data_IF_346535133347
#
_entry.id   IF_346535133347
#
_cell.length_a   1.000
_cell.length_b   1.000
_cell.length_c   1.000
_cell.angle_alpha   90.00
_cell.angle_beta   90.00
_cell.angle_gamma   90.00
#
_symmetry.space_group_name_H-M   'P 1'
#
loop_
_entity.id
_entity.type
_entity.pdbx_description
1 polymer ?
#
# COMPACT_ATOMS: atom_id res chain seq x y z
N UNK A 1 -1.79 8.25 -5.03
CA UNK A 1 -3.00 7.23 -5.74
C UNK A 1 -2.85 9.24 -6.62
N UNK A 2 -1.72 9.21 -7.65
CA UNK A 2 -1.09 10.31 -8.57
C UNK A 2 -1.81 10.49 -9.87
N UNK A 3 -2.85 9.87 -10.13
CA UNK A 3 -3.61 9.40 -11.27
C UNK A 3 -5.15 9.29 -10.80
N UNK A 4 -5.50 9.61 -9.26
CA UNK A 4 -6.71 9.60 -9.08
C UNK A 4 -7.83 11.00 -9.19
N UNK A 5 -8.74 11.02 -9.41
CA UNK A 5 -9.74 12.54 -9.22
C UNK A 5 -9.37 13.28 -8.72
N UNK A 6 -9.25 12.91 -7.58
CA UNK A 6 -9.04 13.56 -6.05
C UNK A 6 -7.20 14.22 -5.39
N UNK A 7 -7.07 13.92 -6.53
CA UNK A 7 -5.19 14.03 -6.19
C UNK A 7 -4.42 14.88 -6.16
N UNK A 8 -5.22 16.24 -6.71
CA UNK A 8 -4.78 17.67 -6.34
C UNK A 8 -5.27 18.10 -5.50
N UNK A 9 -6.41 17.83 -4.82
CA UNK A 9 -7.10 18.14 -3.34
C UNK A 9 -6.22 18.10 -2.15
N UNK A 10 -5.99 16.17 -2.59
CA UNK A 10 -5.19 15.68 -1.31
C UNK A 10 -3.98 16.43 -1.17
N UNK A 11 -3.14 16.31 -2.38
CA UNK A 11 -1.85 17.37 -2.52
C UNK A 11 -2.03 18.75 -2.04
N UNK A 12 -3.21 19.60 -2.36
CA UNK A 12 -3.38 20.81 -1.58
C UNK A 12 -3.26 20.65 -0.47
N UNK A 13 -3.92 20.04 0.09
CA UNK A 13 -4.34 19.71 2.10
C UNK A 13 -2.84 19.40 2.13
N UNK A 14 -2.22 18.42 2.00
CA UNK A 14 -1.15 17.81 2.42
C UNK A 14 0.09 19.27 2.80
N UNK A 15 0.23 19.73 1.63
CA UNK A 15 0.68 20.92 1.58
C UNK A 15 0.66 21.86 3.00
N UNK A 16 -0.69 21.97 3.39
CA UNK A 16 -0.62 22.20 4.66
C UNK A 16 -0.80 22.03 6.04
N UNK A 17 -0.10 20.52 5.96
CA UNK A 17 -0.13 19.81 7.28
C UNK A 17 1.79 18.92 7.27
N UNK A 18 2.69 19.84 7.26
CA UNK A 18 3.80 19.68 7.25
C UNK A 18 4.11 18.46 8.11
N UNK A 19 3.64 18.21 9.42
CA UNK A 19 4.08 16.80 9.87
C UNK A 19 3.32 15.72 9.29
N UNK A 20 2.45 15.86 8.02
CA UNK A 20 2.36 14.51 7.58
C UNK A 20 3.12 13.96 6.40
N UNK A 21 3.48 12.92 6.80
CA UNK A 21 4.63 12.05 5.76
C UNK A 21 3.41 11.29 4.57
N UNK A 22 3.87 11.99 3.43
CA UNK A 22 2.79 11.31 1.98
C UNK A 22 4.00 10.23 1.30
N UNK A 23 3.22 8.81 1.19
CA UNK A 23 4.07 8.17 0.36
C UNK A 23 3.31 8.25 -0.91
N UNK A 24 4.04 7.54 -1.96
CA UNK A 24 3.55 7.27 -3.09
C UNK A 24 2.86 5.82 -3.24
N UNK A 25 1.36 5.72 -3.78
CA UNK A 25 0.68 4.86 -3.70
C UNK A 25 0.58 4.19 -5.36
N UNK A 26 1.80 3.20 -5.61
CA UNK A 26 1.83 3.18 -7.16
C UNK A 26 0.78 2.28 -7.26
N UNK A 27 0.05 2.60 -8.89
CA UNK A 27 -1.64 1.92 -9.39
C UNK A 27 -0.72 1.30 -10.78
N UNK A 28 -1.25 -0.11 -10.30
CA UNK A 28 -0.74 -0.80 -11.76
C UNK A 28 -1.85 -1.96 -12.04
N UNK A 29 -2.99 -2.15 -11.63
CA UNK A 29 -4.09 -2.34 -11.64
C UNK A 29 -5.54 -1.59 -10.85
N UNK A 30 -6.51 -1.80 -11.49
CA UNK A 30 -7.78 -1.34 -10.88
C UNK A 30 -8.06 0.04 -10.73
N UNK A 31 -7.17 0.96 -11.42
CA UNK A 31 -7.30 2.02 -11.41
C UNK A 31 -6.58 3.17 -12.67
N UNK A 32 -6.81 4.08 -13.21
CA UNK A 32 -6.11 4.98 -13.98
C UNK A 32 -4.93 4.89 -14.22
N UNK A 33 -4.63 4.86 -15.45
CA UNK A 33 -2.90 4.79 -15.81
C UNK A 33 -2.02 6.40 -16.21
N UNK A 34 -1.06 6.46 -15.61
CA UNK A 34 -0.46 7.91 -15.64
C UNK A 34 -0.01 8.17 -16.94
N UNK A 35 0.28 7.36 -17.66
CA UNK A 35 1.40 7.10 -19.12
C UNK A 35 -0.03 7.03 -19.95
N UNK A 36 0.04 7.45 -21.33
CA UNK A 36 -0.84 7.96 -22.38
C UNK A 36 -1.34 6.17 -22.91
N UNK A 37 -2.54 5.62 -22.49
CA UNK A 37 -2.40 4.02 -22.82
C UNK A 37 -2.00 3.61 -24.07
N UNK A 38 -2.28 4.62 -25.13
CA UNK A 38 -1.39 4.07 -26.30
C UNK A 38 -0.04 3.63 -26.57
N UNK A 39 0.65 3.91 -24.83
CA UNK A 39 1.86 3.53 -25.21
C UNK A 39 2.33 2.21 -23.62
N UNK A 40 1.45 2.12 -23.38
CA UNK A 40 0.69 1.37 -22.48
C UNK A 40 0.02 0.13 -22.76
N UNK A 41 -0.37 -0.68 -24.17
CA UNK A 41 -1.35 -1.00 -24.65
C UNK A 41 -1.63 -2.62 -24.01
N UNK A 42 -0.38 -3.01 -23.39
CA UNK A 42 -0.38 -4.30 -22.78
C UNK A 42 -0.85 -4.06 -21.16
N UNK A 43 -0.61 -3.07 -20.66
CA UNK A 43 -1.21 -2.94 -19.16
C UNK A 43 -2.64 -2.21 -18.96
N UNK A 44 -2.64 -1.32 -20.20
CA UNK A 44 -3.92 -0.11 -20.03
C UNK A 44 -4.88 -0.09 -20.85
N UNK A 45 -5.98 -0.10 -20.75
CA UNK A 45 -7.20 -0.09 -22.00
C UNK A 45 -7.26 1.24 -23.09
N UNK A 46 -7.80 1.24 -24.17
CA UNK A 46 -7.80 2.74 -24.69
C UNK A 46 -8.47 3.54 -24.52
N UNK A 47 -9.36 3.31 -22.61
CA UNK A 47 -9.77 4.51 -21.99
C UNK A 47 -8.91 5.05 -20.73
N UNK A 48 -7.99 4.26 -20.95
CA UNK A 48 -6.88 4.94 -19.68
C UNK A 48 -6.88 3.90 -18.61
N UNK A 49 -7.53 2.71 -18.66
CA UNK A 49 -7.92 2.09 -17.00
C UNK A 49 -6.56 1.27 -17.26
N UNK A 50 -6.39 0.71 -16.05
CA UNK A 50 -5.45 -0.42 -16.67
C UNK A 50 -6.36 -1.76 -15.82
N UNK A 51 -5.62 -2.75 -16.23
CA UNK A 51 -6.24 -4.45 -16.64
C UNK A 51 -6.38 -4.64 -15.23
N UNK A 52 -7.90 -5.04 -14.76
CA UNK A 52 -7.89 -5.55 -13.42
C UNK A 52 -7.81 -7.13 -13.20
N UNK A 53 -7.00 -8.12 -14.05
CA UNK A 53 -6.82 -9.58 -14.35
C UNK A 53 -5.29 -9.35 -13.95
N UNK A 54 -5.17 -9.67 -12.16
CA UNK A 54 -4.07 -9.34 -11.38
C UNK A 54 -3.09 -10.98 -11.95
N UNK A 55 -4.10 -12.50 -12.12
CA UNK A 55 -3.40 -12.81 -12.64
C UNK A 55 -2.84 -13.43 -13.84
N UNK A 56 -3.10 -12.74 -14.71
CA UNK A 56 -2.68 -12.86 -16.57
C UNK A 56 -1.44 -11.51 -16.71
N UNK A 57 -1.60 -10.36 -16.13
CA UNK A 57 -0.90 -8.94 -15.61
C UNK A 57 0.01 -9.97 -15.06
N UNK A 58 0.29 -10.26 -14.16
CA UNK A 58 1.23 -10.70 -13.05
C UNK A 58 2.30 -11.69 -13.85
N UNK A 59 1.59 -12.90 -15.20
CA UNK A 59 2.34 -13.58 -15.72
C UNK A 59 3.05 -12.34 -16.54
N UNK A 60 2.28 -11.97 -17.41
CA UNK A 60 3.09 -11.14 -18.29
C UNK A 60 3.91 -10.20 -17.80
N UNK A 61 3.91 -9.60 -16.65
CA UNK A 61 5.18 -8.57 -16.28
C UNK A 61 6.17 -9.30 -16.01
N UNK A 62 5.95 -11.15 -15.55
CA UNK A 62 7.51 -11.35 -15.27
C UNK A 62 7.92 -12.23 -16.92
N UNK A 63 7.07 -12.47 -17.84
CA UNK A 63 7.64 -13.05 -18.65
C UNK A 63 7.86 -12.54 -20.50
N UNK A 64 7.07 -11.91 -20.29
CA UNK A 64 7.00 -10.70 -21.20
C UNK A 64 8.16 -9.43 -21.56
N UNK A 65 8.97 -9.23 -21.96
CA UNK A 65 10.08 -8.30 -22.11
C UNK A 65 9.32 -6.92 -22.54
N UNK A 66 8.33 -7.14 -23.62
CA UNK A 66 7.44 -6.15 -23.73
C UNK A 66 6.46 -5.15 -23.01
N UNK A 67 6.18 -6.04 -22.14
CA UNK A 67 5.29 -5.93 -20.65
C UNK A 67 5.84 -4.95 -20.20
N UNK A 68 7.18 -5.79 -19.15
CA UNK A 68 8.61 -5.21 -18.66
C UNK A 68 8.67 -3.37 -19.15
N UNK A 69 8.76 -3.02 -19.94
CA UNK A 69 9.24 -2.21 -20.42
C UNK A 69 7.73 -1.15 -20.84
N UNK A 70 6.83 -1.60 -20.67
CA UNK A 70 5.78 -0.54 -20.43
C UNK A 70 5.28 -0.45 -18.95
N UNK A 71 5.43 -1.31 -18.24
CA UNK A 71 5.38 -1.68 -17.09
C UNK A 71 6.56 -0.28 -16.08
N UNK A 72 7.96 -0.60 -16.92
CA UNK A 72 8.75 0.01 -15.80
C UNK A 72 8.60 2.19 -16.92
N UNK A 73 7.72 2.12 -17.67
CA UNK A 73 7.04 3.71 -18.13
C UNK A 73 6.33 3.80 -17.04
N UNK A 74 5.49 3.19 -17.01
CA UNK A 74 4.42 3.70 -15.82
C UNK A 74 4.59 4.04 -14.44
N UNK A 75 5.46 3.17 -13.62
CA UNK A 75 5.89 3.28 -12.42
C UNK A 75 6.63 4.84 -12.69
N UNK A 76 7.62 4.95 -13.27
CA UNK A 76 8.50 5.83 -13.89
C UNK A 76 7.50 7.33 -13.83
N UNK A 77 6.79 6.89 -14.38
CA UNK A 77 5.34 8.16 -14.93
C UNK A 77 4.75 8.46 -13.39
N UNK A 78 4.34 7.69 -12.37
CA UNK A 78 3.91 7.84 -11.33
C UNK A 78 4.84 8.64 -10.16
N UNK A 79 6.30 7.95 -10.67
CA UNK A 79 6.96 8.87 -9.77
C UNK A 79 7.42 10.21 -10.14
N UNK A 80 7.30 10.53 -11.60
CA UNK A 80 7.64 11.81 -12.21
C UNK A 80 6.33 12.29 -11.29
N UNK A 81 5.02 12.11 -11.94
CA UNK A 81 3.92 13.07 -11.18
C UNK A 81 3.77 13.17 -9.99
N UNK A 82 4.36 12.19 -9.12
CA UNK A 82 4.35 12.36 -7.29
C UNK A 82 5.39 13.75 -7.31
N UNK A 83 6.34 13.38 -8.02
CA UNK A 83 7.71 14.66 -8.13
C UNK A 83 7.41 15.93 -8.28
N UNK A 84 6.72 16.12 -9.47
CA UNK A 84 5.79 17.17 -9.59
C UNK A 84 5.19 17.45 -8.68
N UNK A 85 4.37 17.06 -7.86
CA UNK A 85 3.27 17.83 -6.55
C UNK A 85 4.16 18.89 -5.84
N UNK A 86 5.64 18.29 -5.77
CA UNK A 86 6.79 18.99 -4.96
C UNK A 86 6.51 18.86 -3.13
N UNK A 87 5.94 17.60 -3.07
CA UNK A 87 5.44 16.88 -1.69
C UNK A 87 7.14 16.21 -1.49
N UNK A 88 7.69 15.75 -0.51
CA UNK A 88 8.62 15.09 -0.18
C UNK A 88 8.16 13.53 0.43
N UNK A 89 8.76 12.45 -0.68
CA UNK A 89 8.63 11.53 -0.45
C UNK A 89 9.21 10.85 0.89
N UNK A 90 7.82 10.49 1.33
CA UNK A 90 8.02 9.49 2.29
C UNK A 90 8.61 7.90 2.29
N UNK A 91 7.61 7.09 1.63
CA UNK A 91 7.75 5.85 1.19
C UNK A 91 6.93 5.77 -0.17
N UNK A 92 7.03 4.71 -0.22
CA UNK A 92 6.32 4.19 -1.65
C UNK A 92 5.75 2.84 -1.15
N UNK A 93 4.73 2.46 -1.27
CA UNK A 93 3.65 1.16 -1.55
C UNK A 93 3.07 0.86 -2.47
N UNK A 94 1.69 -0.17 -3.23
CA UNK A 94 1.31 -0.17 -4.32
C UNK A 94 -0.10 -0.99 -3.92
N UNK A 95 -0.70 -0.32 -4.99
CA UNK A 95 -2.30 -0.80 -4.80
C UNK A 95 -2.23 -2.22 -5.01
N UNK A 96 -3.63 -3.27 -4.11
CA UNK A 96 -3.13 -4.55 -4.01
C UNK A 96 -1.98 -5.25 -4.58
N UNK A 97 -0.93 -4.45 -3.45
CA UNK A 97 0.23 -5.11 -3.02
C UNK A 97 0.85 -5.63 -4.49
N UNK A 98 0.42 -5.39 -5.78
CA UNK A 98 1.14 -5.28 -6.47
C UNK A 98 2.89 -5.56 -6.56
N UNK A 99 3.39 -4.54 -5.49
CA UNK A 99 4.94 -4.92 -5.10
C UNK A 99 5.93 -6.13 -4.68
N UNK A 100 4.38 -6.82 -4.47
CA UNK A 100 4.92 -8.55 -3.73
C UNK A 100 5.76 -9.12 -4.66
N UNK A 101 5.13 -8.46 -5.91
CA UNK A 101 5.31 -9.12 -7.40
C UNK A 101 6.95 -8.74 -7.87
N UNK A 102 7.60 -9.85 -8.07
CA UNK A 102 9.27 -9.58 -8.28
C UNK A 102 9.56 -8.75 -9.45
N UNK A 103 9.37 -8.55 -10.39
CA UNK A 103 9.35 -7.57 -11.26
C UNK A 103 9.12 -6.09 -10.68
N UNK A 104 7.88 -6.04 -10.58
CA UNK A 104 7.34 -4.71 -9.80
C UNK A 104 8.68 -4.41 -9.05
N UNK A 105 8.72 -4.97 -8.06
CA UNK A 105 9.81 -4.70 -7.02
C UNK A 105 11.22 -4.50 -7.10
N UNK A 106 11.43 -4.84 -8.18
CA UNK A 106 13.09 -4.75 -8.94
C UNK A 106 12.52 -3.10 -9.40
N UNK A 107 11.70 -2.97 -10.38
CA UNK A 107 11.79 -1.39 -10.61
C UNK A 107 11.25 -0.89 -9.98
N UNK A 108 10.68 -0.91 -8.77
CA UNK A 108 10.82 0.24 -7.90
C UNK A 108 11.55 0.47 -6.94
N UNK A 109 12.76 -0.52 -7.27
CA UNK A 109 14.02 0.07 -6.20
C UNK A 109 14.84 0.38 -7.63
N UNK A 110 14.86 -0.16 -9.01
CA UNK A 110 15.60 0.75 -9.93
C UNK A 110 15.28 2.56 -9.91
N UNK A 111 13.73 2.21 -10.55
CA UNK A 111 13.52 3.90 -11.14
C UNK A 111 13.47 4.75 -9.40
N UNK A 112 13.02 4.58 -8.04
CA UNK A 112 13.36 4.66 -7.04
C UNK A 112 14.18 5.04 -6.46
N UNK A 113 15.37 4.96 -7.00
CA UNK A 113 16.70 5.39 -6.88
C UNK A 113 17.30 6.93 -6.98
N UNK A 114 16.66 6.82 -8.76
CA UNK A 114 16.72 8.30 -9.55
C UNK A 114 15.59 9.29 -8.80
N UNK A 115 14.95 8.98 -7.87
CA UNK A 115 13.81 9.86 -7.17
C UNK A 115 13.83 9.96 -5.39
N UNK A 116 15.15 9.47 -4.95
CA UNK A 116 15.94 9.35 -3.35
C UNK A 116 14.49 8.61 -2.83
N UNK A 117 14.24 7.44 -2.83
CA UNK A 117 13.59 6.33 -2.75
C UNK A 117 14.24 5.92 -1.52
N UNK A 118 13.41 6.31 -0.30
CA UNK A 118 14.28 5.92 1.31
C UNK A 118 13.65 4.98 1.90
N UNK A 119 11.90 4.82 1.60
CA UNK A 119 11.68 3.53 2.35
C UNK A 119 10.35 2.95 1.64
N UNK A 120 10.34 1.88 1.88
CA UNK A 120 8.93 1.04 1.12
C UNK A 120 8.33 0.10 2.07
N UNK A 121 6.93 -0.01 1.82
CA UNK A 121 6.06 -1.11 2.68
C UNK A 121 6.19 -2.38 2.24
N UNK A 122 6.95 -3.27 3.27
CA UNK A 122 6.63 -4.43 2.92
C UNK A 122 5.23 -5.57 3.42
N UNK A 123 4.47 -6.19 2.88
CA UNK A 123 3.51 -6.39 2.92
C UNK A 123 3.55 -7.98 4.12
N UNK A 124 4.24 -7.73 5.25
CA UNK A 124 4.44 -8.73 5.99
C UNK A 124 3.71 -8.78 7.22
N UNK A 125 2.25 -9.09 7.09
CA UNK A 125 1.42 -9.49 8.32
C UNK A 125 1.40 -10.88 8.90
N UNK A 126 1.64 -11.01 10.21
CA UNK A 126 1.95 -12.37 10.79
C UNK A 126 0.16 -12.65 11.33
N UNK A 127 0.14 -14.04 11.55
CA UNK A 127 -1.34 -14.68 11.16
C UNK A 127 -1.52 -13.90 12.77
N UNK A 128 -2.21 -12.65 12.83
CA UNK A 128 -3.40 -12.58 14.30
C UNK A 128 -4.91 -12.83 13.84
N UNK A 129 -5.01 -13.86 15.20
CA UNK A 129 -6.78 -14.37 15.29
C UNK A 129 -7.31 -13.08 14.98
N UNK A 130 -8.68 -13.27 14.07
CA UNK A 130 -9.40 -11.99 13.91
C UNK A 130 -10.51 -11.93 14.89
N UNK A 131 -11.04 -10.66 15.38
CA UNK A 131 -11.95 -10.70 16.28
C UNK A 131 -13.09 -11.65 16.16
N UNK A 132 -13.78 -11.56 14.74
CA UNK A 132 -14.59 -12.39 14.17
C UNK A 132 -14.80 -13.25 13.35
N UNK A 133 -13.76 -13.74 13.28
CA UNK A 133 -13.00 -14.73 12.40
C UNK A 133 -13.17 -16.33 13.06
N UNK A 134 -13.60 -17.45 12.64
CA UNK A 134 -13.35 -18.73 12.98
C UNK A 134 -12.36 -19.35 12.33
N UNK A 135 -12.06 -20.87 12.59
CA UNK A 135 -10.78 -21.40 12.40
C UNK A 135 -10.43 -21.52 10.96
N UNK A 136 -11.77 -21.67 9.94
CA UNK A 136 -11.33 -21.56 8.68
C UNK A 136 -10.41 -19.99 7.70
N UNK A 137 -10.17 -18.62 9.06
CA UNK A 137 -9.96 -17.28 8.79
C UNK A 137 -8.55 -17.90 9.21
N UNK A 138 -8.51 -18.14 10.22
CA UNK A 138 -7.22 -18.58 10.64
C UNK A 138 -6.23 -19.38 9.83
N UNK A 139 -6.81 -20.29 9.06
CA UNK A 139 -5.92 -21.00 8.61
C UNK A 139 -5.81 -20.51 6.97
N UNK A 140 -6.39 -19.63 6.14
CA UNK A 140 -6.11 -19.10 5.63
C UNK A 140 -5.44 -17.41 5.89
N UNK A 141 -5.04 -17.27 6.84
CA UNK A 141 -4.37 -15.86 7.19
C UNK A 141 -3.04 -17.09 7.37
N UNK A 142 -2.87 -17.97 8.13
CA UNK A 142 -1.61 -18.66 8.36
C UNK A 142 -0.50 -19.43 6.86
N UNK A 143 -1.98 -19.70 6.07
CA UNK A 143 -1.81 -20.15 4.41
C UNK A 143 -0.74 -18.99 4.03
N UNK A 144 -1.73 -17.31 3.52
CA UNK A 144 -1.07 -16.31 2.76
C UNK A 144 -0.17 -16.02 3.69
N UNK A 145 0.20 -16.22 5.03
CA UNK A 145 1.70 -15.90 5.59
C UNK A 145 3.01 -16.67 5.04
N UNK A 146 2.54 -17.87 4.88
CA UNK A 146 3.90 -19.04 4.59
C UNK A 146 3.80 -18.46 2.87
N UNK A 147 2.74 -18.42 2.34
CA UNK A 147 2.98 -18.09 0.87
C UNK A 147 3.83 -17.65 0.26
N UNK A 148 3.38 -16.33 0.94
CA UNK A 148 4.51 -15.12 0.76
C UNK A 148 5.73 -14.99 1.64
N UNK A 149 5.56 -15.75 2.37
CA UNK A 149 6.85 -15.38 3.15
C UNK A 149 8.31 -15.65 2.26
N UNK A 150 8.31 -15.96 0.96
CA UNK A 150 9.62 -16.46 0.43
C UNK A 150 9.50 -14.73 -0.41
N UNK A 151 8.37 -14.27 -0.99
CA UNK A 151 8.93 -13.09 -1.79
C UNK A 151 9.03 -11.72 -0.35
N UNK A 152 8.65 -11.70 0.41
CA UNK A 152 8.67 -10.96 1.65
C UNK A 152 10.16 -10.93 1.94
N UNK A 153 10.64 -11.75 2.57
CA UNK A 153 12.23 -12.41 2.61
C UNK A 153 12.99 -11.83 1.15
N UNK A 154 13.02 -11.78 0.26
CA UNK A 154 13.62 -10.89 -0.93
C UNK A 154 13.79 -9.79 -0.74
N UNK A 155 12.33 -9.11 -0.53
CA UNK A 155 11.99 -7.96 -0.72
C UNK A 155 12.65 -7.25 0.40
N UNK A 156 12.82 -7.84 1.71
CA UNK A 156 14.09 -7.48 3.21
C UNK A 156 15.08 -7.39 2.13
N UNK A 157 15.79 -8.57 1.86
CA UNK A 157 17.00 -8.62 1.36
C UNK A 157 17.18 -7.71 0.74
N UNK A 158 16.56 -7.14 -0.49
CA UNK A 158 16.67 -5.86 -1.47
C UNK A 158 16.54 -4.37 -0.94
N UNK A 159 16.11 -4.86 0.07
CA UNK A 159 15.91 -3.13 0.95
C UNK A 159 16.91 -2.58 1.73
N UNK A 160 17.45 -3.93 2.11
CA UNK A 160 18.69 -3.90 3.26
C UNK A 160 19.87 -3.48 2.01
N UNK A 161 20.09 -4.40 0.99
CA UNK A 161 21.23 -4.05 -0.56
C UNK A 161 21.46 -2.97 -0.98
N UNK A 162 19.91 -2.13 -0.50
CA UNK A 162 19.57 -0.40 -1.29
C UNK A 162 19.66 0.48 -0.08
N UNK A 163 20.07 0.20 0.74
CA UNK A 163 19.95 1.19 1.99
C UNK A 163 18.52 1.85 2.55
N UNK A 164 17.11 0.93 1.85
CA UNK A 164 15.97 1.16 1.96
C UNK A 164 15.15 0.89 3.45
N UNK A 165 14.68 1.56 3.81
CA UNK A 165 14.10 1.59 4.88
C UNK A 165 12.47 0.68 5.13
N UNK A 166 11.85 -0.59 5.90
CA UNK A 166 11.01 -0.85 5.70
C UNK A 166 10.18 -1.41 6.56
N UNK A 167 9.06 -1.40 6.99
CA UNK A 167 8.26 -1.78 8.18
C UNK A 167 9.39 -3.72 8.54
N UNK A 168 8.63 -3.91 10.07
CA UNK A 168 9.16 -5.34 9.74
C UNK A 168 7.99 -6.12 9.80
N UNK A 169 6.91 -5.30 10.84
CA UNK A 169 5.56 -6.26 10.26
C UNK A 169 4.40 -5.26 9.61
N UNK A 170 3.25 -5.30 9.42
CA UNK A 170 2.02 -4.92 8.53
C UNK A 170 0.72 -5.19 9.29
N UNK A 171 -0.53 -4.94 9.73
CA UNK A 171 -1.70 -4.85 9.90
C UNK A 171 -2.67 -4.00 9.18
N UNK A 172 -3.76 -4.68 8.69
CA UNK A 172 -5.10 -4.29 7.90
C UNK A 172 -4.74 -4.85 6.57
N UNK A 173 -3.81 -6.15 6.06
CA UNK A 173 -3.99 -6.63 4.90
C UNK A 173 -4.88 -8.04 5.20
N UNK A 174 -5.18 -8.85 5.86
CA UNK A 174 -6.05 -9.53 6.50
C UNK A 174 -8.05 -9.12 7.32
N UNK A 175 -7.41 -7.60 7.08
CA UNK A 175 -8.88 -6.85 8.10
C UNK A 175 -8.73 -6.03 7.12
N UNK A 176 -8.45 -5.86 6.31
CA UNK A 176 -8.45 -4.85 5.01
C UNK A 176 -10.19 -4.50 4.91
N UNK A 177 -10.31 -3.07 5.09
CA UNK A 177 -11.73 -2.74 5.11
C UNK A 177 -12.97 -2.43 6.03
N UNK A 178 -11.89 -3.53 7.49
CA UNK A 178 -12.54 -3.06 8.63
C UNK A 178 -11.69 -3.18 9.78
N UNK A 179 -10.67 -2.13 9.74
CA UNK A 179 -9.73 -1.75 10.59
C UNK A 179 -10.73 -0.90 11.55
N UNK A 180 -11.58 -1.30 12.84
CA UNK A 180 -12.67 -0.60 13.55
C UNK A 180 -11.82 -0.13 14.87
N UNK A 181 -12.68 0.07 15.65
CA UNK A 181 -11.90 0.67 17.11
C UNK A 181 -11.68 -0.93 17.67
N UNK A 182 -12.77 -1.82 17.33
CA UNK A 182 -12.55 -3.19 18.24
C UNK A 182 -10.93 -3.86 17.51
N UNK A 183 -10.90 -3.85 16.61
CA UNK A 183 -9.39 -4.12 15.53
C UNK A 183 -8.30 -3.89 16.11
N UNK A 184 -8.45 -2.02 16.03
CA UNK A 184 -7.46 -1.68 16.44
C UNK A 184 -7.07 -2.28 18.16
N UNK A 185 -7.94 -2.23 18.65
CA UNK A 185 -7.49 -2.53 20.52
C UNK A 185 -7.26 -3.25 20.59
N UNK A 186 -7.98 -4.87 19.24
CA UNK A 186 -7.24 -6.40 19.51
C UNK A 186 -5.74 -6.36 19.05
N UNK A 187 -4.99 -5.42 17.95
CA UNK A 187 -3.92 -5.50 17.38
C UNK A 187 -3.13 -5.18 18.36
N UNK A 188 -3.06 -3.35 18.69
CA UNK A 188 -2.53 -2.70 19.72
C UNK A 188 -1.23 -3.48 20.54
N UNK A 189 -2.19 -4.47 21.26
CA UNK A 189 -0.78 -5.12 22.43
C UNK A 189 -0.41 -6.10 21.84
N UNK A 190 -0.24 -6.75 20.62
CA UNK A 190 0.23 -7.57 20.00
C UNK A 190 1.23 -7.10 18.90
N UNK A 191 1.74 -5.76 19.00
CA UNK A 191 2.64 -4.91 18.44
C UNK A 191 4.22 -5.53 18.65
N UNK A 192 4.70 -6.08 18.15
CA UNK A 192 6.51 -6.44 18.64
C UNK A 192 7.32 -5.02 18.69
N UNK A 193 8.51 -5.42 19.17
CA UNK A 193 9.67 -4.31 18.90
C UNK A 193 9.65 -4.24 17.67
N UNK A 194 10.46 -3.22 16.93
CA UNK A 194 10.61 -2.62 15.64
C UNK A 194 9.34 -1.48 14.96
N UNK A 195 9.58 -1.40 13.74
CA UNK A 195 8.54 -1.01 12.94
C UNK A 195 7.63 -1.94 12.62
N UNK A 196 6.04 -0.95 13.08
CA UNK A 196 4.62 -1.91 12.46
C UNK A 196 3.99 -0.71 11.98
N UNK A 197 3.85 -1.22 10.45
CA UNK A 197 2.80 -0.09 9.81
C UNK A 197 1.34 -1.12 10.32
N UNK A 198 -0.05 0.04 10.87
CA UNK A 198 -1.30 -0.37 10.77
C UNK A 198 -1.85 0.49 9.80
N UNK A 199 -2.43 -0.03 8.50
CA UNK A 199 -2.93 0.31 7.35
C UNK A 199 -4.50 0.43 7.32
N UNK A 200 -5.41 1.60 6.78
CA UNK A 200 -6.52 1.58 6.60
C UNK A 200 -7.12 2.47 5.43
N UNK A 201 -8.61 2.01 5.55
CA UNK A 201 -9.18 3.38 4.11
C UNK A 201 -9.52 4.30 4.56
N UNK A 202 -9.46 4.76 5.31
CA UNK A 202 -10.15 5.79 6.01
C UNK A 202 -10.92 6.59 5.13
N UNK A 203 -12.43 6.94 4.80
CA UNK A 203 -13.21 8.16 5.21
C UNK A 203 -14.20 8.98 5.42
N UNK A 204 -14.28 10.34 5.62
CA UNK A 204 -15.41 10.92 6.31
C UNK A 204 -17.36 10.34 5.77
N UNK A 205 -17.31 9.91 4.42
CA UNK A 205 -18.03 9.45 4.41
C UNK A 205 -18.07 8.22 2.74
N UNK A 206 -19.25 7.96 2.44
CA UNK A 206 -19.33 6.85 1.42
C UNK A 206 -19.57 7.62 0.24
N UNK A 207 -18.75 7.07 -0.94
CA UNK A 207 -18.85 7.90 -2.43
C UNK A 207 -19.73 6.82 -3.38
N UNK A 208 -20.31 7.62 -4.48
CA UNK A 208 -20.87 6.25 -5.11
C UNK A 208 -19.94 5.88 -6.33
N UNK A 209 -18.76 5.97 -6.76
CA UNK A 209 -17.71 5.42 -7.65
C UNK A 209 -16.97 4.81 -6.88
N UNK A 210 -17.37 3.80 -5.95
CA UNK A 210 -16.35 2.95 -5.07
C UNK A 210 -16.13 1.71 -6.01
N UNK A 211 -15.25 1.59 -5.67
CA UNK A 211 -14.32 0.63 -6.26
C UNK A 211 -15.32 -0.86 -5.95
N UNK A 212 -15.56 -2.15 -6.69
CA UNK A 212 -16.70 -2.83 -6.34
C UNK A 212 -15.71 -4.00 -5.43
N UNK A 213 -14.41 -3.84 -5.68
CA UNK A 213 -14.12 -4.70 -4.16
C UNK A 213 -13.91 -4.29 -2.87
N UNK A 214 -14.24 -3.25 -2.31
CA UNK A 214 -14.17 -2.49 -1.56
C UNK A 214 -16.03 -2.28 -1.15
N UNK A 215 -16.84 -2.81 -1.61
CA UNK A 215 -17.93 -2.41 -1.61
C UNK A 215 -18.07 -2.61 0.22
N UNK A 216 -17.63 -3.51 0.56
CA UNK A 216 -18.21 -4.07 2.24
C UNK A 216 -16.89 -3.23 3.05
N UNK A 217 -16.46 -2.60 2.44
CA UNK A 217 -15.59 -1.45 3.24
C UNK A 217 -16.62 -0.50 4.57
N UNK A 218 -15.60 -0.38 5.76
CA UNK A 218 -16.57 0.51 6.29
C UNK A 218 -15.66 1.88 6.67
N UNK A 219 -14.92 1.94 5.58
CA UNK A 219 -14.54 3.50 5.54
C UNK A 219 -14.95 4.60 6.68
N UNK A 220 -15.94 4.83 7.14
CA UNK A 220 -16.04 5.92 8.39
C UNK A 220 -15.92 5.11 9.75
N UNK A 221 -16.12 3.73 9.52
CA UNK A 221 -15.61 2.78 10.86
C UNK A 221 -14.18 3.49 11.05
N UNK A 222 -13.75 2.87 10.18
CA UNK A 222 -12.00 3.12 10.39
C UNK A 222 -11.66 4.58 10.58
N UNK A 223 -12.42 5.38 9.36
CA UNK A 223 -12.11 6.60 10.06
C UNK A 223 -12.30 7.07 11.53
N UNK A 224 -13.15 6.80 11.90
CA UNK A 224 -13.89 7.02 13.47
C UNK A 224 -12.87 6.30 14.16
N UNK A 225 -12.41 4.97 13.90
CA UNK A 225 -11.48 4.58 14.80
C UNK A 225 -10.07 4.90 15.32
N UNK A 226 -9.32 5.35 13.79
CA UNK A 226 -8.19 6.70 14.19
C UNK A 226 -8.38 7.68 15.25
N UNK A 227 -9.42 8.41 15.01
CA UNK A 227 -9.73 9.80 16.09
C UNK A 227 -10.16 8.94 17.06
N UNK A 228 -10.45 7.83 17.57
CA UNK A 228 -11.29 7.52 18.80
C UNK A 228 -10.41 7.60 20.15
N UNK A 229 -10.87 8.41 21.32
CA UNK A 229 -10.01 8.36 22.25
C UNK A 229 -9.49 7.12 22.97
N UNK A 230 -10.11 5.94 22.62
CA UNK A 230 -10.20 4.64 23.30
C UNK A 230 -8.70 4.14 22.84
N UNK A 231 -8.68 4.26 21.18
CA UNK A 231 -6.96 3.83 20.07
C UNK A 231 -6.15 4.26 20.95
N UNK A 232 -6.76 6.22 21.08
CA UNK A 232 -5.34 6.66 21.43
C UNK A 232 -4.62 6.08 22.78
N UNK A 233 -5.93 6.29 23.70
CA UNK A 233 -4.90 5.61 25.11
C UNK A 233 -4.68 4.38 24.91
N UNK A 234 -5.30 3.29 24.30
CA UNK A 234 -4.17 2.20 24.06
C UNK A 234 -3.23 1.82 23.17
N UNK A 235 -2.94 2.76 22.35
CA UNK A 235 -1.52 3.29 21.85
C UNK A 235 -0.30 3.63 23.25
N UNK A 236 -1.09 5.11 23.67
CA UNK A 236 -0.24 5.71 24.83
C UNK A 236 0.01 4.34 26.25
N UNK A 237 -0.64 3.40 26.36
CA UNK A 237 -0.68 2.49 27.21
C UNK A 237 0.10 1.58 26.86
N UNK A 238 0.20 1.07 25.75
CA UNK A 238 1.21 -0.17 25.44
C UNK A 238 2.50 1.02 24.52
N UNK A 239 2.82 1.97 25.39
CA UNK A 239 4.03 2.69 24.91
C UNK A 239 4.79 2.81 23.64
N UNK A 240 3.83 2.88 22.43
CA UNK A 240 3.84 3.44 21.36
C UNK A 240 4.11 4.25 20.63
N UNK A 241 5.07 4.37 20.11
CA UNK A 241 5.57 5.53 19.28
C UNK A 241 5.23 5.87 17.84
N UNK A 242 4.54 6.87 17.75
CA UNK A 242 3.74 6.39 16.44
C UNK A 242 4.86 7.73 15.40
N UNK A 243 4.85 7.25 14.26
CA UNK A 243 6.47 8.05 13.36
C UNK A 243 5.99 7.78 12.08
N UNK A 244 6.53 8.64 11.01
CA UNK A 244 6.85 7.74 9.77
C UNK A 244 7.78 7.06 9.63
N UNK A 245 7.81 6.37 8.02
CA UNK A 245 9.11 5.46 7.37
C UNK A 245 10.28 6.30 7.58
N UNK A 246 10.35 7.62 7.74
CA UNK A 246 12.05 8.27 7.51
C UNK A 246 11.93 9.21 8.99
N UNK A 247 11.67 8.86 9.88
CA UNK A 247 11.75 9.46 11.36
C UNK A 247 12.28 8.59 12.22
#
# INVERSE_FOLDING_TARGET
>A
MVSAPAAEDAVARAKNLPDLNVGLHLVLSNGKATSPAAEIPALAHANGQLDNNLVRTGIMMFFDPGTKKQLEKEIRAQFEAFKATGLRLDHVNAHNHMHLHPTVFDLIIKIGKEFELTAIRIPNEPPLDSITGGTKDKLLRNFRFLFFKPFVSRMKKLCAANNIKHNDTIYGLNDSGHMTIDTLIHIIPHIADGVTEIYSHPATERWDDIDPAANDYEFEAEYKALIHARTKRTVEKFNIELSGFNT
#
